data_IF_223924698654
#
_entry.id   IF_223924698654
#
_cell.length_a   1.000
_cell.length_b   1.000
_cell.length_c   1.000
_cell.angle_alpha   90.00
_cell.angle_beta   90.00
_cell.angle_gamma   90.00
#
_symmetry.space_group_name_H-M   'P 1'
#
loop_
_entity.id
_entity.type
_entity.pdbx_description
1 polymer ?
#
# COMPACT_ATOMS: atom_id res chain seq x y z
N UNK A 1 -10.97 0.00 4.51
CA UNK A 1 -10.00 0.59 4.77
C UNK A 1 -8.84 -0.13 5.37
N UNK A 2 -7.59 -0.21 4.36
CA UNK A 2 -6.64 -0.77 4.88
C UNK A 2 -5.83 0.22 6.45
N UNK A 3 -5.57 -0.96 7.45
CA UNK A 3 -4.85 -0.12 8.19
C UNK A 3 -3.54 -0.47 8.32
N UNK A 4 -2.57 0.53 8.65
CA UNK A 4 -1.23 0.65 8.71
C UNK A 4 -0.86 0.06 10.31
N UNK A 5 -0.54 -1.21 10.36
CA UNK A 5 0.18 -1.94 11.84
C UNK A 5 1.46 -1.99 12.29
N UNK A 6 1.68 -1.00 12.93
CA UNK A 6 2.89 -1.15 13.45
C UNK A 6 3.46 -2.29 14.26
N UNK A 7 4.33 -3.05 14.00
CA UNK A 7 4.60 -3.96 15.50
C UNK A 7 6.03 -4.26 15.57
N UNK A 8 6.93 -3.64 16.51
CA UNK A 8 8.19 -3.56 16.82
C UNK A 8 8.66 -3.49 15.66
N UNK A 9 9.32 -4.67 15.04
CA UNK A 9 10.23 -4.81 13.79
C UNK A 9 9.26 -5.04 12.73
N UNK A 10 8.28 -4.97 12.23
CA UNK A 10 7.39 -5.37 11.21
C UNK A 10 6.67 -4.24 11.10
N UNK A 11 5.84 -4.17 9.72
CA UNK A 11 4.84 -3.04 9.57
C UNK A 11 3.82 -4.16 8.60
N UNK A 12 2.59 -4.06 9.01
CA UNK A 12 1.83 -4.47 8.32
C UNK A 12 0.57 -4.00 7.96
N UNK A 13 0.17 -3.90 6.54
CA UNK A 13 -0.68 -3.10 5.37
C UNK A 13 -1.86 -4.94 5.71
N UNK A 14 -2.34 -4.60 6.67
CA UNK A 14 -3.68 -4.59 7.39
C UNK A 14 -4.97 -4.63 6.51
N UNK A 15 -5.56 -5.29 5.39
CA UNK A 15 -6.32 -5.02 4.60
C UNK A 15 -8.25 -5.33 4.79
N UNK A 16 -8.80 -4.69 5.12
CA UNK A 16 -10.57 -5.50 5.19
C UNK A 16 -10.91 -6.86 4.78
N UNK A 17 -11.74 -7.29 5.02
CA UNK A 17 -12.05 -8.09 4.45
C UNK A 17 -12.69 -8.28 2.76
N UNK A 18 -13.33 -7.21 2.82
CA UNK A 18 -13.43 -6.95 1.51
C UNK A 18 -12.14 -6.27 0.46
N UNK A 19 -11.23 -5.64 0.84
CA UNK A 19 -10.32 -5.39 0.33
C UNK A 19 -9.33 -6.74 0.08
N UNK A 20 -9.34 -7.77 0.67
CA UNK A 20 -9.04 -9.28 0.74
C UNK A 20 -9.34 -9.79 -0.72
N UNK A 21 -11.02 -9.74 -0.48
CA UNK A 21 -11.75 -10.46 -2.14
C UNK A 21 -11.30 -10.16 -2.76
N UNK A 22 -11.41 -8.33 -2.60
CA UNK A 22 -11.15 -7.39 -4.36
C UNK A 22 -9.83 -7.99 -4.72
N UNK A 23 -8.85 -7.92 -3.43
CA UNK A 23 -7.75 -8.21 -4.06
C UNK A 23 -6.82 -9.45 -4.61
N UNK A 24 -7.75 -10.10 -4.52
CA UNK A 24 -7.20 -11.92 -4.03
C UNK A 24 -5.93 -11.92 -3.61
N UNK A 25 -6.02 -11.16 -2.46
CA UNK A 25 -4.37 -10.93 -1.86
C UNK A 25 -4.51 -10.81 -0.49
N UNK A 26 -3.57 -11.42 0.62
CA UNK A 26 -3.54 -11.51 1.65
C UNK A 26 -3.15 -10.12 2.33
N UNK A 27 -2.78 -9.75 3.83
CA UNK A 27 -2.38 -8.82 4.48
C UNK A 27 -0.78 -8.63 3.78
N UNK A 28 -0.53 -7.72 3.65
CA UNK A 28 0.94 -7.43 3.28
C UNK A 28 1.95 -7.08 4.55
N UNK A 29 2.57 -7.97 5.48
CA UNK A 29 4.37 -7.74 6.58
C UNK A 29 5.41 -7.19 5.75
N UNK A 30 5.68 -6.33 5.82
CA UNK A 30 7.44 -6.02 5.88
C UNK A 30 7.90 -5.77 7.04
N UNK A 31 9.56 -6.34 7.16
CA UNK A 31 10.27 -5.42 7.82
C UNK A 31 10.22 -4.04 7.88
N UNK A 32 10.21 -3.15 9.46
CA UNK A 32 10.37 -2.30 9.41
C UNK A 32 11.89 -1.34 9.16
N UNK A 33 12.54 -2.47 9.13
CA UNK A 33 14.31 -1.89 8.66
C UNK A 33 13.99 -1.95 6.76
N UNK A 34 12.46 -2.30 6.69
CA UNK A 34 13.28 -2.18 4.68
C UNK A 34 12.23 -1.32 4.30
N UNK A 35 11.90 -0.50 5.88
CA UNK A 35 11.31 0.72 4.65
C UNK A 35 12.21 2.00 4.60
N UNK A 36 12.35 2.14 3.69
CA UNK A 36 13.50 3.59 3.31
C UNK A 36 12.91 5.07 3.28
N UNK A 37 12.05 5.05 2.94
CA UNK A 37 10.94 6.22 3.19
C UNK A 37 9.83 6.54 3.61
N UNK A 38 9.36 7.06 4.02
CA UNK A 38 7.38 7.32 3.86
C UNK A 38 6.99 8.46 4.16
N UNK A 39 5.99 8.92 3.16
CA UNK A 39 5.42 10.25 2.96
C UNK A 39 3.65 10.24 3.08
N UNK A 40 2.98 10.99 3.53
CA UNK A 40 1.91 11.62 3.18
C UNK A 40 1.68 12.08 1.91
N UNK A 41 0.49 11.73 0.91
CA UNK A 41 0.04 11.99 -0.82
C UNK A 41 -1.19 12.55 0.11
N UNK A 42 -1.68 13.49 -0.98
CA UNK A 42 -3.07 14.16 -0.80
C UNK A 42 -4.11 13.29 -1.58
N UNK A 43 -3.80 11.99 -2.42
CA UNK A 43 -4.32 11.75 -3.50
C UNK A 43 -3.56 9.91 -3.60
N UNK A 44 -3.72 9.15 -2.78
CA UNK A 44 -3.30 7.59 -3.42
C UNK A 44 -3.25 7.24 -4.64
N UNK A 45 -4.08 7.14 -5.87
CA UNK A 45 -4.30 7.28 -6.98
C UNK A 45 -3.49 7.61 -8.02
N UNK A 46 -2.55 8.72 -7.78
CA UNK A 46 -1.89 9.65 -8.64
C UNK A 46 -0.49 9.19 -8.36
N UNK A 47 0.00 7.91 -7.22
CA UNK A 47 1.03 7.14 -6.56
C UNK A 47 0.82 6.10 -7.69
N UNK A 48 0.13 5.59 -8.10
CA UNK A 48 -0.12 4.56 -9.06
C UNK A 48 -0.11 4.67 -10.07
N UNK A 49 1.05 3.97 -10.65
CA UNK A 49 1.41 4.02 -11.83
C UNK A 49 1.90 2.19 -12.47
N UNK A 50 1.93 2.25 -14.04
CA UNK A 50 2.32 1.26 -14.55
C UNK A 50 1.14 0.16 -15.07
N UNK A 51 1.29 -0.47 -15.70
CA UNK A 51 0.47 -2.01 -15.68
C UNK A 51 0.27 -3.06 -14.98
N UNK A 52 -1.14 -3.03 -14.27
CA UNK A 52 -2.02 -4.00 -13.27
C UNK A 52 -1.40 -5.32 -14.26
N UNK A 53 -0.70 -6.27 -12.73
CA UNK A 53 -0.77 -7.73 -12.89
C UNK A 53 -2.11 -8.17 -12.75
N UNK A 54 -2.15 -9.39 -13.76
CA UNK A 54 -3.13 -10.22 -13.61
C UNK A 54 -3.36 -11.03 -12.50
N UNK A 55 -4.82 -11.43 -12.17
CA UNK A 55 -5.03 -11.98 -10.56
C UNK A 55 -5.05 -10.75 -9.51
N UNK A 56 -5.28 -9.42 -9.60
CA UNK A 56 -5.01 -8.75 -9.01
C UNK A 56 -6.48 -8.02 -9.32
N UNK A 57 -7.14 -7.20 -7.94
CA UNK A 57 -8.71 -7.32 -7.88
C UNK A 57 -9.52 -6.57 -9.48
N UNK A 58 -10.94 -6.44 -8.83
CA UNK A 58 -12.05 -5.69 -9.82
C UNK A 58 -11.97 -4.27 -9.50
N UNK A 59 -12.16 -3.71 -11.26
CA UNK A 59 -11.86 -2.85 -11.16
C UNK A 59 -13.60 -2.07 -11.09
N UNK A 60 -13.57 -1.26 -10.22
CA UNK A 60 -14.79 -0.06 -9.76
C UNK A 60 -14.57 0.40 -8.06
N UNK A 61 -13.86 1.75 -8.02
CA UNK A 61 -14.30 2.53 -7.04
C UNK A 61 -12.63 2.30 -6.06
N UNK A 62 -12.21 1.24 -6.27
CA UNK A 62 -11.01 0.81 -5.43
C UNK A 62 -10.04 0.14 -6.02
N UNK A 63 -8.63 0.39 -5.67
CA UNK A 63 -7.70 0.13 -6.61
C UNK A 63 -6.62 -0.68 -5.88
N UNK A 64 -6.95 -2.11 -5.88
CA UNK A 64 -6.03 -2.88 -4.87
C UNK A 64 -5.56 -4.04 -5.98
N UNK A 65 -3.85 -3.83 -5.60
CA UNK A 65 -3.11 -5.06 -6.38
C UNK A 65 -1.53 -4.60 -6.62
N UNK A 66 -1.03 -5.26 -7.32
CA UNK A 66 0.24 -5.29 -7.87
C UNK A 66 0.60 -4.67 -9.36
N UNK A 67 0.97 -3.59 -9.50
CA UNK A 67 1.19 -2.59 -10.37
C UNK A 67 2.69 -2.61 -10.50
N UNK A 68 3.49 -2.94 -12.07
CA UNK A 68 4.55 -3.05 -12.66
C UNK A 68 5.32 -1.45 -13.66
N UNK A 69 5.93 -1.33 -13.54
CA UNK A 69 6.32 0.34 -14.05
C UNK A 69 7.60 -1.28 -14.36
N UNK A 70 8.89 -0.58 -15.55
CA UNK A 70 10.13 -0.86 -15.91
C UNK A 70 11.27 -0.92 -14.75
N UNK A 71 11.21 0.16 -14.03
CA UNK A 71 12.10 -0.11 -13.20
C UNK A 71 11.39 -0.50 -11.44
N UNK A 72 9.51 -0.39 -11.12
CA UNK A 72 9.44 -0.40 -10.09
C UNK A 72 8.22 -1.46 -10.26
N UNK A 73 8.04 -2.21 -8.77
CA UNK A 73 6.97 -2.32 -8.73
C UNK A 73 5.94 -1.82 -7.22
N UNK A 74 4.93 -1.58 -7.54
CA UNK A 74 4.04 -1.08 -6.20
C UNK A 74 2.51 -2.22 -5.95
N UNK A 75 2.69 -2.38 -4.80
CA UNK A 75 1.55 -2.64 -3.89
C UNK A 75 0.36 -1.56 -3.94
N UNK A 76 -0.55 -0.91 -4.06
CA UNK A 76 -1.55 -0.25 -3.82
C UNK A 76 -2.38 -1.15 -3.42
N UNK A 77 -2.99 -0.25 -2.45
CA UNK A 77 -4.45 -0.24 -1.71
C UNK A 77 -5.15 1.25 -1.76
N UNK A 78 -5.78 1.60 -2.57
CA UNK A 78 -6.47 2.80 -3.21
C UNK A 78 -7.88 3.04 -2.83
N UNK A 79 -8.55 4.09 -2.33
CA UNK A 79 -10.22 4.14 -2.38
C UNK A 79 -10.17 5.43 -2.42
N UNK A 80 -10.81 5.29 -3.92
CA UNK A 80 -10.91 6.55 -4.65
C UNK A 80 -9.43 7.72 -4.34
N UNK A 81 -10.21 8.85 -4.50
CA UNK A 81 -9.21 10.16 -4.54
C UNK A 81 -9.04 10.80 -3.49
N UNK A 82 -8.15 9.79 -2.65
CA UNK A 82 -8.17 10.19 -0.96
C UNK A 82 -6.67 9.96 -0.32
N UNK A 83 -6.09 10.86 0.54
CA UNK A 83 -5.14 10.61 1.47
C UNK A 83 -3.94 9.66 1.81
N UNK A 84 -3.52 9.06 1.44
CA UNK A 84 -2.38 8.00 1.68
C UNK A 84 -1.05 7.82 2.36
N UNK A 85 -0.90 7.04 2.47
CA UNK A 85 0.93 6.92 3.31
C UNK A 85 1.33 6.17 1.41
N UNK A 86 2.59 6.68 1.25
CA UNK A 86 3.63 5.84 0.51
C UNK A 86 4.97 5.32 1.03
N UNK A 87 4.87 4.32 0.79
CA UNK A 87 6.09 3.32 1.75
C UNK A 87 7.09 3.25 0.68
N UNK A 88 8.28 3.68 0.70
CA UNK A 88 9.48 2.96 -0.66
C UNK A 88 9.85 2.02 0.78
N UNK A 89 10.25 0.84 -0.36
CA UNK A 89 10.76 -0.06 0.56
C UNK A 89 12.23 -0.79 -0.83
N UNK A 90 13.17 -1.40 0.37
CA UNK A 90 13.73 -2.47 -0.23
C UNK A 90 13.95 -3.79 0.36
N UNK A 91 14.55 -4.59 -0.46
CA UNK A 91 14.71 -6.12 -0.53
C UNK A 91 13.66 -6.34 -0.07
N UNK A 92 12.14 -5.96 -0.13
CA UNK A 92 11.15 -6.68 -0.61
C UNK A 92 10.17 -6.89 -2.21
N UNK A 93 9.32 -7.92 -2.64
CA UNK A 93 8.52 -8.07 -3.84
C UNK A 93 8.13 -6.90 -4.04
N UNK A 94 8.10 -5.80 -3.50
CA UNK A 94 7.69 -4.46 -3.82
C UNK A 94 9.04 -3.39 -3.82
N UNK A 95 9.09 -2.70 -4.68
CA UNK A 95 9.78 -1.51 -4.26
C UNK A 95 8.64 -0.58 -3.76
N UNK A 96 7.50 -0.11 -4.01
CA UNK A 96 6.51 0.97 -3.26
C UNK A 96 5.78 0.29 -2.55
N UNK A 97 4.65 1.06 -1.70
CA UNK A 97 3.91 0.42 -1.48
C UNK A 97 2.46 2.08 -1.06
N UNK A 98 1.67 1.49 -1.78
CA UNK A 98 0.42 3.25 -1.76
C UNK A 98 -0.59 2.49 -1.00
N UNK A 99 -0.74 3.15 0.39
CA UNK A 99 -2.22 2.38 0.69
C UNK A 99 -2.70 3.73 1.80
N UNK A 100 -4.40 4.28 0.91
CA UNK A 100 -5.24 4.63 1.54
C UNK A 100 -5.47 4.26 3.16
N UNK A 101 -5.20 5.31 4.26
CA UNK A 101 -5.51 4.88 5.54
C UNK A 101 -6.29 6.43 6.03
N UNK A 102 -6.62 5.49 6.95
CA UNK A 102 -8.49 7.07 7.60
C UNK A 102 -7.42 8.34 8.70
N UNK A 103 -6.36 7.45 8.99
CA UNK A 103 -5.65 8.97 9.78
C UNK A 103 -4.11 8.77 9.40
N UNK A 104 -3.36 9.49 8.22
CA UNK A 104 -2.54 9.76 7.69
C UNK A 104 -1.31 9.72 8.39
N UNK A 105 -1.50 10.88 9.45
CA UNK A 105 -0.61 11.84 10.41
C UNK A 105 -0.36 10.73 11.28
N UNK A 106 -0.97 9.76 11.71
CA UNK A 106 -1.38 8.79 13.00
C UNK A 106 -0.37 7.48 12.26
N UNK A 107 -0.41 7.81 11.08
CA UNK A 107 0.19 6.52 10.37
C UNK A 107 1.78 6.79 10.06
N UNK A 108 1.82 7.95 9.69
CA UNK A 108 3.44 8.32 9.92
C UNK A 108 4.17 8.30 10.99
N UNK A 109 3.07 8.59 12.29
CA UNK A 109 4.13 9.11 13.42
C UNK A 109 4.50 7.40 13.89
N UNK A 110 3.45 6.16 13.75
CA UNK A 110 3.97 4.79 14.07
C UNK A 110 5.30 4.55 13.63
N UNK A 111 5.09 4.96 12.41
CA UNK A 111 6.45 4.37 11.50
C UNK A 111 7.67 5.39 12.46
N UNK A 112 8.09 6.21 12.92
CA UNK A 112 9.21 6.81 13.65
C UNK A 112 10.00 7.71 12.85
#
# INVERSE_FOLDING_TARGET
MAELQVHGDTVTIALSIAEKIEALHPDVTIPRSAITGAREVPDGLEEVHGLRMPGTGFPGVILVGTFREPDRTTFAVCHGQRPAIVLDVAGQPYDRIVVTVDAPDAALAALG
#
